data_IF_032050410168
#
_entry.id   IF_032050410168
#
_cell.length_a   1.000
_cell.length_b   1.000
_cell.length_c   1.000
_cell.angle_alpha   90.00
_cell.angle_beta   90.00
_cell.angle_gamma   90.00
#
_symmetry.space_group_name_H-M   'P 1'
#
loop_
_entity.id
_entity.type
_entity.pdbx_description
1 polymer ?
#
# COMPACT_ATOMS: atom_id res chain seq x y z
N UNK A 1 -28.56 -8.29 26.31
CA UNK A 1 -29.50 -9.84 26.80
C UNK A 1 -30.54 -10.02 25.68
N UNK A 2 -30.04 -11.72 25.33
CA UNK A 2 -30.54 -12.06 24.27
C UNK A 2 -31.66 -12.97 25.00
N UNK A 3 -32.89 -12.88 23.64
CA UNK A 3 -33.81 -13.71 23.77
C UNK A 3 -34.59 -13.67 22.16
N UNK A 4 -34.42 -14.61 21.51
CA UNK A 4 -35.08 -15.45 20.26
C UNK A 4 -36.44 -15.95 20.10
N UNK A 5 -37.38 -15.33 19.50
CA UNK A 5 -38.97 -15.98 19.97
C UNK A 5 -38.47 -16.97 18.52
N UNK A 6 -38.59 -18.59 18.64
CA UNK A 6 -39.04 -19.57 17.89
C UNK A 6 -39.39 -19.69 16.45
N UNK A 7 -39.25 -20.20 15.61
CA UNK A 7 -39.34 -21.11 14.70
C UNK A 7 -41.20 -21.41 14.70
N UNK A 8 -42.02 -20.66 14.70
CA UNK A 8 -43.78 -20.73 14.50
C UNK A 8 -44.49 -20.26 13.95
N UNK A 9 -43.96 -19.92 12.78
CA UNK A 9 -45.11 -19.52 11.64
C UNK A 9 -45.29 -19.76 10.34
N UNK A 10 -44.34 -20.57 10.37
CA UNK A 10 -44.52 -21.82 9.01
C UNK A 10 -45.90 -22.81 9.17
N UNK A 11 -46.13 -23.59 9.86
CA UNK A 11 -46.61 -24.50 10.19
C UNK A 11 -48.83 -24.36 10.15
N UNK A 12 -49.42 -22.88 9.82
CA UNK A 12 -50.66 -22.74 9.65
C UNK A 12 -50.97 -22.30 8.50
N UNK A 13 -50.39 -22.58 7.28
CA UNK A 13 -50.76 -23.02 5.89
C UNK A 13 -50.79 -24.28 5.39
N UNK A 14 -51.06 -25.38 6.63
CA UNK A 14 -50.99 -26.56 6.15
C UNK A 14 -51.97 -27.88 6.89
N UNK A 15 -52.88 -27.28 7.23
CA UNK A 15 -54.02 -27.67 8.10
C UNK A 15 -55.56 -27.13 7.65
N UNK A 16 -55.73 -27.05 6.26
CA UNK A 16 -57.56 -26.98 5.99
C UNK A 16 -57.47 -27.76 4.60
N UNK A 17 -56.83 -29.20 4.89
CA UNK A 17 -57.53 -30.28 3.58
C UNK A 17 -59.08 -30.76 4.16
N UNK A 18 -59.72 -29.88 3.15
CA UNK A 18 -60.98 -31.12 2.86
C UNK A 18 -61.43 -31.53 1.49
N UNK A 19 -60.80 -31.93 0.69
CA UNK A 19 -61.19 -33.00 -0.74
C UNK A 19 -62.89 -33.42 -0.59
N UNK A 20 -63.70 -33.17 -1.42
CA UNK A 20 -64.20 -34.47 -2.14
C UNK A 20 -63.30 -34.55 -3.83
N UNK A 21 -62.74 -35.33 -3.95
CA UNK A 21 -62.51 -36.21 -5.16
C UNK A 21 -64.14 -36.61 -6.21
N UNK A 22 -64.39 -35.94 -7.00
CA UNK A 22 -65.10 -36.82 -8.37
C UNK A 22 -64.52 -36.25 -9.42
N UNK A 23 -64.08 -37.03 -10.31
CA UNK A 23 -63.95 -37.63 -11.97
C UNK A 23 -63.99 -36.51 -12.80
N UNK A 24 -63.01 -36.09 -12.89
CA UNK A 24 -62.25 -37.28 -14.50
C UNK A 24 -60.87 -35.79 -15.08
N UNK A 25 -60.10 -36.73 -15.58
CA UNK A 25 -59.02 -35.91 -16.29
C UNK A 25 -57.71 -36.14 -15.30
N UNK A 26 -57.32 -36.89 -15.08
CA UNK A 26 -55.59 -36.80 -13.62
C UNK A 26 -54.70 -37.04 -14.50
N UNK A 27 -54.44 -36.19 -15.30
CA UNK A 27 -53.18 -36.82 -15.94
C UNK A 27 -52.69 -34.97 -16.10
N UNK A 28 -53.06 -34.27 -16.17
CA UNK A 28 -52.79 -32.69 -16.84
C UNK A 28 -52.09 -31.60 -15.43
N UNK A 29 -52.62 -32.61 -14.13
CA UNK A 29 -52.24 -31.97 -13.47
C UNK A 29 -51.11 -32.43 -12.12
N UNK A 30 -50.74 -33.41 -12.72
CA UNK A 30 -48.97 -34.29 -12.57
C UNK A 30 -48.00 -33.70 -13.07
N UNK A 31 -48.68 -33.33 -14.29
CA UNK A 31 -47.56 -32.49 -15.38
C UNK A 31 -47.24 -31.16 -14.61
N UNK A 32 -47.90 -30.40 -14.18
CA UNK A 32 -48.03 -28.59 -13.91
C UNK A 32 -47.08 -29.04 -12.52
N UNK A 33 -47.92 -29.82 -11.95
CA UNK A 33 -46.84 -29.94 -10.21
C UNK A 33 -45.52 -30.50 -10.80
N UNK A 34 -45.30 -31.30 -11.41
CA UNK A 34 -43.77 -31.74 -12.15
C UNK A 34 -42.93 -30.42 -12.34
N UNK A 35 -43.72 -29.63 -13.13
CA UNK A 35 -43.08 -28.63 -14.45
C UNK A 35 -42.80 -27.08 -12.96
N UNK A 36 -43.54 -27.08 -11.76
CA UNK A 36 -43.53 -26.29 -11.20
C UNK A 36 -42.21 -26.22 -10.11
N UNK A 37 -42.49 -27.44 -9.34
CA UNK A 37 -41.25 -28.57 -9.08
C UNK A 37 -39.61 -28.48 -9.51
N UNK A 38 -39.90 -28.49 -10.85
CA UNK A 38 -38.78 -28.10 -11.47
C UNK A 38 -38.24 -26.76 -12.05
N UNK A 39 -39.12 -25.88 -11.55
CA UNK A 39 -38.80 -24.39 -12.41
C UNK A 39 -37.90 -24.28 -10.51
N UNK A 40 -38.59 -24.87 -9.72
CA UNK A 40 -38.65 -24.46 -8.26
C UNK A 40 -36.51 -24.44 -8.14
N UNK A 41 -36.66 -25.48 -8.67
CA UNK A 41 -35.28 -26.47 -8.48
C UNK A 41 -34.28 -25.49 -9.41
N UNK A 42 -34.69 -25.26 -10.60
CA UNK A 42 -33.94 -24.39 -11.48
C UNK A 42 -33.47 -23.04 -11.08
N UNK A 43 -34.52 -22.92 -10.42
CA UNK A 43 -34.14 -21.28 -9.90
C UNK A 43 -33.50 -21.00 -8.79
N UNK A 44 -33.57 -22.25 -7.76
CA UNK A 44 -32.55 -22.21 -6.48
C UNK A 44 -30.90 -22.84 -7.12
N UNK A 45 -31.19 -23.62 -8.10
CA UNK A 45 -29.81 -24.44 -8.98
C UNK A 45 -28.83 -22.66 -9.32
N UNK A 46 -29.82 -22.02 -10.05
CA UNK A 46 -29.24 -21.35 -10.67
C UNK A 46 -29.01 -19.88 -9.18
N UNK A 47 -29.37 -19.58 -7.82
CA UNK A 47 -28.96 -18.97 -6.92
C UNK A 47 -27.77 -19.25 -6.42
N UNK A 48 -27.42 -21.03 -5.91
CA UNK A 48 -26.71 -21.27 -5.74
C UNK A 48 -25.31 -21.60 -6.72
N UNK A 49 -25.58 -21.30 -8.11
CA UNK A 49 -24.42 -21.35 -8.99
C UNK A 49 -23.94 -19.65 -9.07
N UNK A 50 -24.84 -18.74 -8.78
CA UNK A 50 -24.41 -17.10 -8.78
C UNK A 50 -23.80 -17.38 -7.51
N UNK A 51 -24.14 -17.75 -6.53
CA UNK A 51 -23.25 -17.81 -4.96
C UNK A 51 -21.70 -18.18 -5.16
N UNK A 52 -22.23 -19.32 -5.52
CA UNK A 52 -20.51 -20.00 -5.94
C UNK A 52 -19.66 -19.10 -7.34
N UNK A 53 -20.30 -18.62 -8.02
CA UNK A 53 -19.44 -17.54 -9.06
C UNK A 53 -18.77 -16.95 -8.47
N UNK A 54 -19.80 -15.95 -7.55
CA UNK A 54 -19.62 -14.45 -6.65
C UNK A 54 -18.65 -15.28 -5.59
N UNK A 55 -18.05 -16.60 -5.09
CA UNK A 55 -17.24 -16.42 -4.57
C UNK A 55 -15.98 -17.09 -4.64
N UNK A 56 -15.76 -17.66 -6.20
CA UNK A 56 -14.43 -18.23 -6.59
C UNK A 56 -14.40 -17.52 -7.90
N UNK A 57 -15.12 -16.79 -8.32
CA UNK A 57 -15.21 -15.59 -9.68
C UNK A 57 -14.11 -14.54 -9.73
N UNK A 58 -13.77 -13.84 -8.49
CA UNK A 58 -13.36 -12.64 -8.10
C UNK A 58 -11.55 -13.18 -7.76
N UNK A 59 -11.80 -14.31 -7.23
CA UNK A 59 -10.32 -15.28 -6.86
C UNK A 59 -9.58 -15.40 -8.20
N UNK A 60 -10.18 -16.18 -9.12
CA UNK A 60 -10.11 -16.86 -10.14
C UNK A 60 -9.49 -15.79 -11.34
N UNK A 61 -10.26 -14.65 -11.06
CA UNK A 61 -9.81 -12.98 -11.72
C UNK A 61 -8.56 -12.56 -11.41
N UNK A 62 -8.28 -12.61 -10.05
CA UNK A 62 -7.49 -11.80 -9.57
C UNK A 62 -6.10 -12.45 -9.68
N UNK A 63 -6.49 -14.05 -9.68
CA UNK A 63 -4.95 -15.46 -10.14
C UNK A 63 -4.52 -15.12 -11.74
N UNK A 64 -5.94 -15.39 -12.20
CA UNK A 64 -5.45 -14.88 -14.00
C UNK A 64 -5.19 -13.66 -14.52
N UNK A 65 -5.23 -12.84 -14.08
CA UNK A 65 -5.12 -11.16 -14.60
C UNK A 65 -3.63 -10.92 -14.92
N UNK A 66 -3.55 -11.01 -16.37
CA UNK A 66 -2.04 -10.74 -16.76
C UNK A 66 -1.81 -9.41 -17.56
N UNK A 67 -0.87 -8.61 -17.63
CA UNK A 67 -0.57 -7.45 -18.79
C UNK A 67 -0.60 -8.30 -19.75
N UNK A 68 -1.16 -7.10 -21.28
CA UNK A 68 -0.89 -7.88 -22.77
C UNK A 68 0.32 -8.40 -23.01
N UNK A 69 1.35 -8.16 -22.26
CA UNK A 69 2.69 -8.45 -22.86
C UNK A 69 3.24 -9.80 -22.03
N UNK A 70 1.87 -10.47 -21.00
CA UNK A 70 2.39 -11.89 -20.41
C UNK A 70 2.83 -11.33 -19.06
N UNK A 71 3.39 -10.21 -18.58
CA UNK A 71 3.84 -10.22 -17.16
C UNK A 71 2.56 -10.14 -16.01
N UNK A 72 3.45 -10.21 -15.14
CA UNK A 72 2.46 -10.01 -13.93
C UNK A 72 2.21 -8.50 -13.55
N UNK A 73 1.06 -8.16 -13.14
CA UNK A 73 0.43 -7.17 -12.57
C UNK A 73 1.32 -6.71 -11.07
N UNK A 74 1.90 -5.24 -10.87
CA UNK A 74 2.09 -5.14 -9.31
C UNK A 74 1.31 -4.98 -8.75
N UNK A 75 1.77 -5.45 -7.86
CA UNK A 75 0.83 -5.89 -6.30
C UNK A 75 -0.26 -5.05 -5.75
N UNK A 76 0.38 -3.12 -6.20
CA UNK A 76 -0.53 -1.87 -5.63
C UNK A 76 -1.75 -2.27 -6.62
N UNK A 77 -1.61 -2.34 -8.01
CA UNK A 77 -2.36 -2.57 -8.93
C UNK A 77 -3.64 -3.33 -8.93
N UNK A 78 -3.25 -4.86 -8.56
CA UNK A 78 -3.94 -5.39 -7.65
C UNK A 78 -4.26 -5.74 -6.47
N UNK A 79 -4.37 -4.79 -5.48
CA UNK A 79 -4.58 -4.76 -4.53
C UNK A 79 -5.89 -3.16 -5.17
N UNK A 80 -5.37 -2.39 -5.67
CA UNK A 80 -5.92 -1.54 -6.46
C UNK A 80 -7.65 -2.02 -6.89
N UNK A 81 -7.68 -2.83 -7.59
CA UNK A 81 -8.24 -3.48 -8.68
C UNK A 81 -9.29 -4.26 -7.73
N UNK A 82 -9.00 -5.20 -6.32
CA UNK A 82 -9.26 -5.57 -5.34
C UNK A 82 -10.55 -4.73 -4.94
N UNK A 83 -9.59 -3.36 -4.05
CA UNK A 83 -10.53 -2.66 -3.20
C UNK A 83 -11.17 -1.35 -4.62
N UNK A 84 -11.35 -1.43 -5.75
CA UNK A 84 -12.54 -0.97 -6.56
C UNK A 84 -13.74 -1.93 -6.71
N UNK A 85 -12.93 -3.39 -6.76
CA UNK A 85 -14.89 -4.24 -6.78
C UNK A 85 -15.17 -4.46 -5.25
N UNK A 86 -13.70 -4.22 -4.38
CA UNK A 86 -14.90 -4.56 -3.49
C UNK A 86 -15.56 -3.23 -2.49
N UNK A 87 -15.60 -2.10 -3.07
CA UNK A 87 -16.25 -0.68 -3.00
C UNK A 87 -17.68 -1.18 -3.62
N UNK A 88 -17.69 -1.42 -4.87
CA UNK A 88 -18.27 -1.88 -5.80
C UNK A 88 -19.55 -2.84 -5.66
N UNK A 89 -19.10 -4.19 -4.92
CA UNK A 89 -19.90 -4.79 -4.05
C UNK A 89 -20.66 -4.66 -3.04
N UNK A 90 -19.71 -3.74 -2.13
CA UNK A 90 -20.35 -3.25 -0.76
C UNK A 90 -21.47 -2.67 -0.92
N UNK A 91 -21.54 -1.35 -1.64
CA UNK A 91 -21.98 -0.22 -1.66
C UNK A 91 -22.91 0.28 -3.27
N UNK A 92 -22.31 -0.60 -3.94
CA UNK A 92 -23.48 -0.09 -5.25
C UNK A 92 -23.57 -1.47 -6.37
N UNK A 93 -23.52 -2.75 -5.43
CA UNK A 93 -24.20 -3.72 -6.14
C UNK A 93 -25.45 -4.07 -5.47
N UNK A 94 -26.31 -4.24 -6.63
CA UNK A 94 -27.90 -4.07 -6.10
C UNK A 94 -28.28 -5.92 -5.74
N UNK A 95 -27.34 -6.61 -5.72
CA UNK A 95 -27.55 -8.17 -5.51
C UNK A 95 -27.27 -8.70 -4.34
N UNK A 96 -26.21 -7.82 -4.18
CA UNK A 96 -25.20 -8.39 -2.97
C UNK A 96 -24.17 -7.69 -1.86
N UNK A 97 -24.06 -7.73 -0.56
CA UNK A 97 -23.24 -6.77 0.10
C UNK A 97 -21.90 -7.82 0.59
N UNK A 98 -21.14 -8.40 -0.59
CA UNK A 98 -19.95 -9.10 -0.41
C UNK A 98 -18.93 -8.33 -0.09
N UNK A 99 -17.87 -8.68 1.06
CA UNK A 99 -16.85 -7.84 1.59
C UNK A 99 -15.67 -9.11 0.97
N UNK A 100 -15.00 -8.83 -0.04
CA UNK A 100 -13.78 -9.69 -0.44
C UNK A 100 -12.66 -9.56 0.46
N UNK A 101 -12.81 -8.33 1.46
CA UNK A 101 -11.54 -8.71 2.36
C UNK A 101 -12.11 -9.67 3.67
N UNK A 102 -12.85 -10.24 3.46
CA UNK A 102 -13.56 -11.22 4.62
C UNK A 102 -12.19 -12.42 4.52
N UNK A 103 -11.44 -12.65 5.32
CA UNK A 103 -10.56 -13.30 5.52
C UNK A 103 -10.69 -14.89 5.63
N UNK A 104 -12.24 -15.23 6.22
CA UNK A 104 -12.75 -16.46 6.31
C UNK A 104 -13.38 -17.17 5.10
N UNK A 105 -13.89 -16.14 4.57
CA UNK A 105 -14.44 -15.99 3.34
C UNK A 105 -13.61 -15.87 2.04
N UNK A 106 -12.52 -15.25 1.83
CA UNK A 106 -11.83 -15.45 0.78
C UNK A 106 -10.08 -15.38 1.15
N UNK A 107 -10.15 -17.05 1.96
CA UNK A 107 -8.49 -16.84 2.01
C UNK A 107 -7.67 -17.05 1.29
N UNK A 108 -7.78 -17.31 0.44
CA UNK A 108 -6.80 -17.50 -1.37
C UNK A 108 -7.01 -16.14 -1.81
N UNK A 109 -7.63 -15.41 -1.42
CA UNK A 109 -7.42 -13.78 -2.22
C UNK A 109 -6.30 -13.22 -1.05
N UNK A 110 -6.51 -13.39 -0.23
CA UNK A 110 -6.37 -12.67 1.37
C UNK A 110 -4.67 -12.94 1.00
N UNK A 111 -4.82 -14.24 1.14
CA UNK A 111 -2.76 -15.16 0.52
C UNK A 111 -2.32 -14.22 -0.24
N UNK A 112 -2.84 -14.37 -1.44
CA UNK A 112 -2.40 -13.92 -2.79
C UNK A 112 -2.03 -12.36 -2.74
N UNK A 113 -2.75 -11.33 -2.40
CA UNK A 113 -2.53 -10.04 -1.94
C UNK A 113 -1.69 -9.84 -1.05
N UNK A 114 -1.59 -10.80 0.26
CA UNK A 114 -0.65 -10.56 1.49
C UNK A 114 0.40 -10.98 1.12
N UNK A 115 0.70 -12.31 0.15
CA UNK A 115 2.16 -12.45 -0.16
C UNK A 115 2.87 -11.33 -1.34
N UNK A 116 2.06 -10.71 -2.14
CA UNK A 116 2.00 -9.99 -3.27
C UNK A 116 2.59 -8.83 -2.76
N UNK A 117 1.85 -8.12 -1.67
CA UNK A 117 2.10 -6.56 -0.97
C UNK A 117 3.57 -6.96 0.14
N UNK A 118 4.10 -7.99 0.49
CA UNK A 118 4.61 -8.14 1.63
C UNK A 118 6.01 -7.37 1.10
N UNK A 119 6.18 -5.92 1.54
CA UNK A 119 7.67 -5.10 2.01
C UNK A 119 8.26 -5.67 2.79
N UNK A 120 9.82 -5.55 3.05
CA UNK A 120 10.25 -6.02 3.76
C UNK A 120 10.89 -5.22 4.47
N UNK A 121 10.94 -5.74 6.08
CA UNK A 121 11.97 -4.28 6.34
C UNK A 121 13.32 -4.87 6.68
N UNK A 122 13.87 -3.71 6.93
CA UNK A 122 15.73 -3.97 6.49
C UNK A 122 15.96 -4.11 8.27
N UNK A 123 16.72 -4.70 8.19
CA UNK A 123 17.54 -5.51 9.64
C UNK A 123 18.36 -4.78 10.31
N UNK A 124 18.82 -4.55 11.27
CA UNK A 124 19.54 -3.78 12.06
C UNK A 124 21.40 -4.04 11.63
N UNK A 125 21.53 -5.08 11.36
CA UNK A 125 23.03 -4.98 10.64
C UNK A 125 23.17 -4.78 8.84
N UNK A 126 22.09 -5.15 8.38
CA UNK A 126 21.79 -3.86 7.16
C UNK A 126 21.66 -2.65 7.63
N UNK A 127 21.21 -1.99 8.52
CA UNK A 127 21.02 -0.49 8.28
C UNK A 127 22.64 -0.24 9.05
N UNK A 128 23.03 -1.01 9.77
CA UNK A 128 24.39 -0.61 10.49
C UNK A 128 25.78 -0.31 9.06
N UNK A 129 25.60 -1.54 8.16
CA UNK A 129 26.16 -1.46 6.49
C UNK A 129 26.45 -0.61 5.95
N UNK A 130 24.94 0.04 5.43
CA UNK A 130 24.28 0.92 4.64
C UNK A 130 24.81 2.40 5.49
N UNK A 131 24.75 2.48 6.80
CA UNK A 131 25.29 3.88 7.65
C UNK A 131 26.90 3.38 7.76
N UNK A 132 27.83 2.75 7.63
CA UNK A 132 29.23 2.75 8.00
C UNK A 132 29.55 3.34 6.35
N UNK A 133 29.05 2.86 5.38
CA UNK A 133 29.53 3.27 3.78
C UNK A 133 30.31 4.68 3.82
N UNK A 134 31.08 4.86 3.19
CA UNK A 134 31.85 5.90 2.77
C UNK A 134 30.74 6.83 2.23
N UNK A 135 31.24 8.71 2.86
CA UNK A 135 30.59 8.90 2.22
C UNK A 135 31.31 10.15 1.32
N UNK A 136 32.49 9.69 0.57
CA UNK A 136 33.09 10.83 0.42
C UNK A 136 32.71 11.00 -1.28
N UNK A 137 31.89 10.17 -1.96
CA UNK A 137 31.02 10.84 -2.96
C UNK A 137 30.11 11.49 -2.75
N UNK A 138 29.60 12.46 -3.86
CA UNK A 138 28.31 13.13 -3.97
C UNK A 138 27.23 11.74 -3.63
N UNK A 139 27.37 10.96 -4.38
CA UNK A 139 26.61 10.23 -4.96
C UNK A 139 26.25 9.20 -3.31
N UNK A 140 27.09 8.87 -2.74
CA UNK A 140 26.92 8.04 -1.44
C UNK A 140 26.65 8.68 0.22
N UNK A 141 26.58 10.50 -0.38
CA UNK A 141 26.32 11.43 0.65
C UNK A 141 24.91 11.03 0.55
N UNK A 142 24.62 11.71 -0.89
CA UNK A 142 22.92 11.61 -1.42
C UNK A 142 22.68 10.24 -0.60
N UNK A 143 22.14 9.29 -0.73
CA UNK A 143 22.10 8.01 -0.62
C UNK A 143 22.07 8.29 1.01
N UNK A 144 22.81 8.57 1.85
CA UNK A 144 22.98 8.36 3.59
C UNK A 144 21.86 9.24 3.93
N UNK A 145 21.74 10.72 3.28
CA UNK A 145 21.16 11.19 3.75
C UNK A 145 19.77 11.26 3.43
N UNK A 146 19.29 10.30 2.15
CA UNK A 146 17.98 9.59 1.57
C UNK A 146 17.95 8.66 2.72
N UNK A 147 18.52 7.76 3.14
CA UNK A 147 18.56 6.74 3.31
C UNK A 147 18.28 6.88 5.24
N UNK A 148 18.65 8.21 5.82
CA UNK A 148 18.84 8.20 7.35
C UNK A 148 17.16 8.90 7.44
N UNK A 149 16.82 10.04 6.05
CA UNK A 149 15.57 10.95 6.52
C UNK A 149 14.62 9.40 6.43
N UNK A 150 14.41 8.50 5.54
CA UNK A 150 13.94 7.57 5.07
C UNK A 150 13.29 6.80 6.41
N UNK A 151 14.44 6.57 7.37
CA UNK A 151 14.28 5.87 8.59
C UNK A 151 14.25 6.58 9.90
N UNK A 152 15.10 7.32 10.05
CA UNK A 152 14.99 7.96 10.92
C UNK A 152 13.80 9.15 11.55
N UNK A 153 13.28 9.58 10.25
CA UNK A 153 11.59 10.59 9.78
C UNK A 153 10.84 9.68 9.48
N UNK A 154 10.70 8.30 8.95
CA UNK A 154 9.53 7.93 8.42
C UNK A 154 9.52 8.50 7.08
N UNK A 155 9.90 9.40 6.66
CA UNK A 155 9.58 10.00 4.98
C UNK A 155 9.29 8.90 4.06
N UNK A 156 7.98 9.61 3.71
CA UNK A 156 7.15 8.74 2.51
C UNK A 156 7.55 9.53 1.02
N UNK A 157 7.66 8.41 0.49
CA UNK A 157 7.75 8.85 -1.30
C UNK A 157 7.60 10.32 -1.56
N UNK A 158 6.22 10.79 -1.24
CA UNK A 158 5.67 11.91 -1.88
C UNK A 158 6.38 12.98 -1.06
N UNK A 159 6.82 12.91 0.49
CA UNK A 159 7.67 14.04 0.92
C UNK A 159 8.89 13.87 0.59
N UNK A 160 9.52 13.03 0.05
CA UNK A 160 11.29 13.40 -0.04
C UNK A 160 11.16 13.78 -1.56
N UNK A 161 10.37 13.68 -2.55
CA UNK A 161 10.02 14.57 -3.40
C UNK A 161 9.35 15.98 -3.28
N UNK A 162 9.28 16.07 -2.24
CA UNK A 162 8.10 17.68 -1.90
C UNK A 162 9.24 18.78 -0.90
N UNK A 163 9.87 17.81 0.02
CA UNK A 163 10.92 18.33 0.53
C UNK A 163 11.85 19.51 0.17
N UNK A 164 12.01 20.54 0.93
CA UNK A 164 12.98 21.77 0.98
C UNK A 164 13.81 22.04 1.34
N UNK A 165 14.99 22.89 1.64
CA UNK A 165 15.92 23.17 1.93
C UNK A 165 15.71 24.21 3.33
N UNK A 166 14.56 24.64 3.32
CA UNK A 166 13.89 26.00 4.03
C UNK A 166 13.27 25.27 5.58
N UNK A 167 13.16 23.68 5.32
CA UNK A 167 12.57 22.97 6.15
C UNK A 167 13.55 22.51 7.20
N UNK A 168 15.07 23.20 6.75
CA UNK A 168 15.69 22.42 7.98
C UNK A 168 16.55 24.02 8.51
N UNK A 169 16.41 23.99 9.79
CA UNK A 169 17.02 25.30 10.67
C UNK A 169 18.47 25.02 11.57
N UNK A 170 19.08 25.37 11.67
CA UNK A 170 19.94 25.60 13.16
C UNK A 170 19.49 25.65 14.18
N UNK A 171 19.72 25.27 15.14
CA UNK A 171 19.23 25.54 16.77
C UNK A 171 20.45 25.57 17.69
N UNK A 172 20.33 26.12 18.80
CA UNK A 172 21.44 25.88 19.68
C UNK A 172 22.33 24.69 20.07
N UNK A 173 23.95 24.77 19.74
CA UNK A 173 24.61 23.73 20.13
C UNK A 173 24.87 23.08 18.82
N UNK A 174 24.24 23.58 17.95
CA UNK A 174 24.89 22.87 16.39
C UNK A 174 23.37 21.27 15.99
N UNK A 175 22.69 21.77 16.32
CA UNK A 175 21.69 20.87 15.78
C UNK A 175 20.77 21.31 14.94
N UNK A 176 19.81 20.59 14.22
CA UNK A 176 18.95 20.99 13.47
C UNK A 176 17.70 20.60 13.89
N UNK A 177 16.54 21.49 13.78
CA UNK A 177 15.02 22.20 14.19
C UNK A 177 14.70 21.94 12.22
N UNK A 178 14.04 20.22 12.04
CA UNK A 178 13.08 20.09 10.88
C UNK A 178 11.69 20.23 10.79
N UNK A 179 11.10 21.00 10.22
CA UNK A 179 9.64 21.72 9.98
C UNK A 179 8.88 20.61 9.14
N UNK A 180 8.40 19.79 9.72
CA UNK A 180 7.51 18.53 9.03
C UNK A 180 5.99 19.17 8.51
N UNK A 181 5.72 19.24 7.46
CA UNK A 181 4.47 19.08 7.24
C UNK A 181 3.93 18.08 6.68
N UNK A 182 2.83 17.64 7.32
CA UNK A 182 2.59 16.22 7.17
C UNK A 182 1.33 16.36 6.05
N UNK A 183 1.64 15.40 4.99
CA UNK A 183 0.12 15.56 4.01
C UNK A 183 -0.21 13.84 4.39
N UNK A 184 -1.66 13.70 4.56
CA UNK A 184 -2.31 12.68 3.88
C UNK A 184 -4.06 12.97 4.57
N UNK A 185 -4.81 13.46 3.74
CA UNK A 185 -6.21 13.76 4.46
C UNK A 185 -6.91 15.08 5.15
N UNK A 186 -5.85 16.05 4.89
CA UNK A 186 -7.09 17.35 4.95
C UNK A 186 -6.31 18.03 3.33
N UNK A 187 -7.19 18.81 3.25
CA UNK A 187 -6.98 19.16 1.36
C UNK A 187 -6.26 20.60 1.27
N UNK A 188 -5.03 20.48 1.96
CA UNK A 188 -4.05 21.83 1.94
C UNK A 188 -2.71 21.37 1.63
N UNK A 189 -2.36 21.85 0.31
CA UNK A 189 -1.26 22.08 -0.31
C UNK A 189 -0.04 22.55 1.15
N UNK A 190 1.12 21.95 0.83
CA UNK A 190 2.38 21.79 1.99
C UNK A 190 2.64 23.46 2.33
N UNK A 191 1.39 24.60 1.84
CA UNK A 191 2.15 25.38 2.11
C UNK A 191 1.85 26.46 3.44
N UNK A 192 0.75 25.80 4.08
CA UNK A 192 -0.28 26.42 4.82
C UNK A 192 -0.60 26.03 6.28
N UNK A 193 -0.02 24.67 6.47
CA UNK A 193 -0.13 23.70 7.72
C UNK A 193 0.32 23.95 9.08
N UNK A 194 -0.02 23.70 10.20
CA UNK A 194 0.76 23.95 11.03
C UNK A 194 1.91 22.70 11.19
N UNK A 195 3.32 22.82 11.13
CA UNK A 195 4.62 22.34 11.21
C UNK A 195 4.29 21.28 12.38
N UNK A 196 4.84 20.24 12.56
CA UNK A 196 5.32 19.52 13.67
C UNK A 196 7.09 19.62 13.42
N UNK A 197 7.19 20.08 14.31
CA UNK A 197 8.78 20.30 14.56
C UNK A 197 9.60 19.16 15.37
N UNK A 198 10.17 18.63 14.53
CA UNK A 198 11.31 17.94 15.13
C UNK A 198 12.76 18.17 15.63
N UNK A 199 13.03 17.97 16.43
CA UNK A 199 14.67 18.37 16.67
C UNK A 199 15.65 17.04 16.36
N UNK A 200 16.46 17.29 15.37
CA UNK A 200 17.55 16.67 15.61
C UNK A 200 19.02 16.69 16.19
N UNK A 201 19.78 15.66 17.27
CA UNK A 201 20.21 16.14 17.95
C UNK A 201 21.56 16.65 17.21
N UNK A 202 22.55 16.49 17.78
CA UNK A 202 24.23 16.86 17.30
C UNK A 202 24.56 15.79 17.31
N UNK A 203 25.07 15.01 16.24
CA UNK A 203 26.09 13.83 16.05
C UNK A 203 26.96 13.95 15.79
N UNK A 204 27.92 12.82 15.79
CA UNK A 204 29.42 13.31 15.37
C UNK A 204 29.32 12.45 13.55
N UNK A 205 28.56 11.68 13.36
CA UNK A 205 28.62 10.88 12.04
C UNK A 205 27.33 10.32 11.52
N UNK A 206 26.12 10.94 11.94
CA UNK A 206 24.76 10.45 12.03
C UNK A 206 24.15 11.78 11.13
N UNK A 207 22.80 11.43 11.42
CA UNK A 207 21.61 12.55 10.60
C UNK A 207 22.10 14.09 10.21
N UNK A 208 22.18 14.51 11.72
CA UNK A 208 22.85 15.60 11.58
C UNK A 208 23.88 15.98 10.95
N UNK A 209 24.99 15.40 10.99
CA UNK A 209 26.42 15.54 10.32
C UNK A 209 25.91 15.58 8.48
N UNK A 210 25.13 14.58 8.39
CA UNK A 210 24.91 14.31 7.24
C UNK A 210 24.09 15.43 6.28
N UNK A 211 23.04 15.85 6.70
CA UNK A 211 22.54 16.74 6.58
C UNK A 211 23.25 17.88 6.20
N UNK A 212 24.26 18.43 7.36
CA UNK A 212 24.90 19.67 7.33
C UNK A 212 25.65 19.66 6.54
N UNK A 213 26.88 18.43 5.84
CA UNK A 213 27.79 18.20 5.26
C UNK A 213 27.02 18.17 3.69
N UNK A 214 25.53 18.10 3.65
CA UNK A 214 25.04 17.62 2.06
C UNK A 214 24.36 19.11 1.80
N UNK A 215 24.13 20.00 2.90
CA UNK A 215 23.85 21.20 2.72
C UNK A 215 25.10 22.18 2.32
N UNK A 216 25.75 21.85 2.92
CA UNK A 216 27.33 22.63 2.82
C UNK A 216 27.52 22.42 1.13
N UNK A 217 27.44 21.55 0.58
CA UNK A 217 27.77 20.94 -1.07
C UNK A 217 26.46 21.49 -1.84
N UNK A 218 25.45 22.14 -1.63
CA UNK A 218 24.38 22.51 -2.13
C UNK A 218 25.04 23.92 -2.91
N UNK A 219 24.59 24.15 -4.30
CA UNK A 219 24.83 25.00 -5.32
C UNK A 219 24.72 26.34 -4.70
N UNK A 220 25.04 27.44 -4.97
CA UNK A 220 24.32 29.18 -4.16
C UNK A 220 23.18 28.98 -4.43
N UNK A 221 22.56 29.20 -3.80
CA UNK A 221 20.58 29.61 -4.47
C UNK A 221 20.02 30.24 -5.29
N UNK A 222 19.34 29.32 -5.97
CA UNK A 222 18.08 29.89 -6.40
C UNK A 222 16.75 28.64 -6.56
N UNK A 223 17.20 27.30 -6.23
CA UNK A 223 16.13 26.39 -6.04
C UNK A 223 16.06 25.90 -4.41
N UNK A 224 14.88 26.00 -4.14
CA UNK A 224 14.42 25.50 -2.80
C UNK A 224 14.56 23.99 -2.80
N UNK A 225 14.83 22.97 -3.91
CA UNK A 225 14.67 22.02 -3.39
C UNK A 225 15.71 21.13 -2.56
N UNK A 226 15.33 20.25 -1.79
CA UNK A 226 16.14 19.68 -1.00
C UNK A 226 17.34 18.80 -2.22
N UNK A 227 16.62 17.64 -2.58
CA UNK A 227 16.98 16.35 -3.17
C UNK A 227 17.95 17.02 -4.82
N UNK A 228 19.03 17.34 -5.11
CA UNK A 228 19.63 17.67 -6.40
C UNK A 228 20.11 16.84 -6.86
N UNK A 229 20.22 16.69 -8.40
CA UNK A 229 20.92 16.29 -9.65
C UNK A 229 22.22 16.06 -9.08
N UNK A 230 22.67 14.55 -8.90
CA UNK A 230 24.73 14.49 -9.15
C UNK A 230 25.25 15.08 -10.47
N UNK A 231 26.94 15.71 -10.06
CA UNK A 231 27.27 16.39 -10.87
C UNK A 231 28.62 15.04 -11.29
N UNK A 232 27.84 14.19 -12.36
CA UNK A 232 28.52 12.81 -12.66
C UNK A 232 30.21 12.90 -13.15
N UNK A 233 30.03 14.33 -13.99
CA UNK A 233 31.35 14.10 -14.69
C UNK A 233 32.71 15.03 -14.44
N UNK A 234 32.02 16.17 -13.24
CA UNK A 234 33.43 17.29 -13.43
C UNK A 234 33.44 17.71 -11.81
N UNK A 235 32.63 16.86 -11.09
CA UNK A 235 32.82 17.13 -9.42
C UNK A 235 34.13 17.14 -8.66
N UNK A 236 34.58 16.38 -9.16
CA UNK A 236 35.77 16.22 -8.77
C UNK A 236 37.20 17.45 -9.55
N UNK A 237 36.76 18.12 -10.41
CA UNK A 237 37.46 19.32 -11.04
C UNK A 237 37.58 20.48 -10.51
N UNK A 238 35.99 20.00 -10.34
CA UNK A 238 35.45 21.42 -10.24
C UNK A 238 34.80 22.24 -8.41
N UNK A 239 34.90 20.51 -7.67
CA UNK A 239 34.28 20.77 -6.12
C UNK A 239 33.19 20.78 -6.14
N UNK A 240 31.91 20.69 -7.24
CA UNK A 240 30.68 21.06 -7.56
C UNK A 240 30.16 20.06 -7.47
N UNK A 241 29.54 19.42 -6.27
CA UNK A 241 28.89 18.18 -6.26
C UNK A 241 26.94 18.18 -7.00
N UNK A 242 26.70 19.00 -6.48
CA UNK A 242 24.84 18.95 -7.18
C UNK A 242 24.99 20.03 -8.16
N UNK A 243 24.25 19.31 -9.13
CA UNK A 243 23.91 20.29 -10.35
C UNK A 243 22.55 21.16 -9.61
N UNK A 244 21.96 22.30 -9.91
CA UNK A 244 20.48 23.19 -9.39
C UNK A 244 19.49 22.35 -9.99
N UNK A 245 19.57 21.55 -10.99
CA UNK A 245 18.30 21.18 -11.47
C UNK A 245 17.73 19.78 -9.86
N UNK A 246 16.35 19.78 -9.39
CA UNK A 246 15.80 18.78 -8.81
C UNK A 246 16.08 17.59 -9.53
N UNK A 247 16.30 15.88 -8.03
CA UNK A 247 15.91 15.24 -8.64
C UNK A 247 15.15 14.66 -9.43
N UNK A 248 14.53 13.98 -10.78
CA UNK A 248 13.42 13.41 -10.99
C UNK A 248 12.54 12.17 -9.82
N UNK A 249 11.68 12.58 -10.31
CA UNK A 249 10.96 11.54 -9.27
C UNK A 249 10.85 10.20 -8.98
N UNK A 250 11.08 9.45 -10.69
CA UNK A 250 11.29 8.47 -10.84
C UNK A 250 12.89 7.56 -10.24
N UNK A 251 13.23 8.89 -10.30
CA UNK A 251 15.23 8.40 -9.59
C UNK A 251 14.66 8.74 -8.26
N UNK A 252 14.75 9.84 -7.69
CA UNK A 252 13.87 9.23 -6.39
C UNK A 252 13.47 8.29 -5.51
N UNK A 253 12.45 7.71 -5.99
CA UNK A 253 11.56 6.50 -5.84
C UNK A 253 12.46 5.01 -6.11
N UNK A 254 13.50 4.99 -7.11
CA UNK A 254 14.60 4.20 -6.69
C UNK A 254 15.45 4.13 -5.72
N UNK A 255 15.70 5.42 -5.27
CA UNK A 255 17.24 5.53 -4.31
C UNK A 255 17.17 4.08 -3.34
N UNK A 256 15.99 3.99 -2.71
CA UNK A 256 16.21 2.47 -1.89
C UNK A 256 16.49 1.66 -2.06
N UNK A 257 16.64 1.51 -3.62
CA UNK A 257 16.72 0.35 -4.39
C UNK A 257 18.33 0.32 -4.68
N UNK A 258 18.87 1.46 -4.87
CA UNK A 258 19.83 1.33 -5.41
C UNK A 258 21.37 1.54 -4.34
N UNK A 259 20.81 2.18 -3.09
CA UNK A 259 21.44 1.63 -1.79
C UNK A 259 21.40 0.16 -1.52
N UNK A 260 20.15 -0.86 -1.86
CA UNK A 260 20.26 -1.96 -2.02
C UNK A 260 21.51 -2.39 -2.59
N UNK A 261 21.24 -2.40 -4.19
CA UNK A 261 22.12 -3.40 -4.95
C UNK A 261 23.99 -2.58 -4.09
N UNK A 262 24.12 -0.80 -4.34
CA UNK A 262 25.13 -0.93 -3.80
C UNK A 262 25.86 -1.66 -2.57
N UNK A 263 24.75 -1.69 -1.39
CA UNK A 263 25.40 -2.54 -0.07
C UNK A 263 25.36 -3.85 -0.49
N UNK A 264 25.24 -4.52 -1.40
CA UNK A 264 24.29 -5.77 -1.79
C UNK A 264 23.35 -6.62 -0.16
N UNK A 265 22.67 -5.72 -0.20
CA UNK A 265 21.92 -6.48 0.85
C UNK A 265 20.97 -7.58 0.53
N UNK A 266 21.14 -8.33 1.71
CA UNK A 266 20.26 -9.97 1.22
C UNK A 266 18.75 -9.56 1.58
N UNK A 267 18.14 -9.01 0.66
CA UNK A 267 16.94 -8.51 0.54
C UNK A 267 16.59 -8.49 -0.96
N UNK A 268 15.67 -9.18 -1.67
CA UNK A 268 14.82 -9.04 -3.06
C UNK A 268 15.21 -7.72 -3.34
N UNK A 269 15.74 -7.39 -4.61
CA UNK A 269 15.23 -5.80 -4.76
C UNK A 269 14.26 -5.42 -5.24
N UNK A 270 13.17 -6.25 -5.33
CA UNK A 270 12.32 -6.28 -5.90
C UNK A 270 11.02 -5.72 -4.62
N UNK A 271 11.75 -6.23 -3.37
CA UNK A 271 11.01 -5.93 -1.95
C UNK A 271 11.22 -4.58 -1.48
N UNK A 272 12.52 -4.05 -1.61
CA UNK A 272 12.91 -2.83 -1.07
C UNK A 272 12.28 -1.39 -1.53
N UNK A 273 11.66 -1.08 -0.86
CA UNK A 273 11.22 0.41 -1.37
C UNK A 273 11.27 1.19 -0.34
N UNK A 274 11.16 2.24 -0.35
CA UNK A 274 10.97 3.96 0.39
C UNK A 274 10.09 3.05 1.95
N UNK A 275 9.11 2.69 1.61
CA UNK A 275 8.42 2.36 2.61
C UNK A 275 8.92 1.29 3.26
N UNK A 276 9.50 0.52 2.93
CA UNK A 276 10.64 -0.63 3.71
C UNK A 276 11.34 0.93 5.26
N UNK A 277 12.08 1.57 4.60
CA UNK A 277 11.96 2.34 5.50
C UNK A 277 11.39 2.63 7.12
N UNK A 278 10.08 3.11 6.54
CA UNK A 278 8.92 3.23 7.21
C UNK A 278 8.49 1.91 8.10
N UNK A 279 8.25 0.90 7.58
CA UNK A 279 8.35 -0.40 8.09
C UNK A 279 9.42 -0.64 9.00
N UNK A 280 10.73 -0.87 9.01
CA UNK A 280 11.60 -0.53 9.81
C UNK A 280 11.70 -0.27 11.26
N UNK A 281 10.55 1.09 10.81
CA UNK A 281 10.85 2.55 12.00
C UNK A 281 9.89 1.55 13.06
N UNK A 282 9.10 1.28 12.24
CA UNK A 282 7.88 0.65 13.27
C UNK A 282 8.23 -0.41 13.75
N UNK A 283 9.05 -1.17 13.16
CA UNK A 283 9.03 -2.18 14.03
C UNK A 283 10.14 -1.96 15.50
N UNK A 284 11.49 -1.05 14.94
CA UNK A 284 12.13 -0.52 16.03
C UNK A 284 11.38 -0.49 17.06
N UNK A 285 10.57 0.61 17.17
CA UNK A 285 9.56 1.22 17.96
C UNK A 285 8.58 0.48 18.86
N UNK A 286 8.65 -0.99 18.15
CA UNK A 286 8.01 -2.12 18.43
C UNK A 286 8.24 -2.70 19.68
N UNK A 287 9.53 -3.45 19.81
CA UNK A 287 10.78 -3.73 20.43
C UNK A 287 11.38 -3.13 21.53
#
# INVERSE_FOLDING_TARGET
MFHFPSFQIATNLLSSSNNPINNSNNIDNIQDTAQIKASYYREKAKVKNTENLLKVGPQKFISTIKMKNGNEYKATSVKQSVDILNRYLLHLSPILQINLHDKYMFSDLYNVLHGKLRSVAINSQQIQRILQHSKITPESLLYHVFFHLSIILAMRKGEHYQLKINQFKSYENGGLKFFCYISKNNQRRIQDGQAHIILIPVDNNGLCSDIQLYLSKHPPLDDENFYLQLNNTSWLETNIWYKTNHVEKNKLNNFMKKIGRKMQIDIPIELLFNYSGHKTTTQILQD
#
